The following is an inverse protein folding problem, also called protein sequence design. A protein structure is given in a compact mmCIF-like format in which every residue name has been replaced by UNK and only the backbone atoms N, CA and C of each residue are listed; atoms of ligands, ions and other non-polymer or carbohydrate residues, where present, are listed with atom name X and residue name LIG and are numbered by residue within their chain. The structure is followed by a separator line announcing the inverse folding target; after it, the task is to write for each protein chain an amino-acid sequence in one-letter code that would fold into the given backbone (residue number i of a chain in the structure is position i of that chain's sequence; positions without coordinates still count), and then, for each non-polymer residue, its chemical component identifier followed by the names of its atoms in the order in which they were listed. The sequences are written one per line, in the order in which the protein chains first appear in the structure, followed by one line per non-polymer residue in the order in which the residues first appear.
data_IF_258567454200
#
_entry.id   IF_258567454200
#
_cell.length_a   1.000
_cell.length_b   1.000
_cell.length_c   1.000
_cell.angle_alpha   90.00
_cell.angle_beta   90.00
_cell.angle_gamma   90.00
#
_symmetry.space_group_name_H-M   'P 1'
#
loop_
_entity.id
_entity.type
_entity.pdbx_description
1 polymer ?
#
# COMPACT_ATOMS: atom_id res chain seq x y z
N UNK A 1 1.20 13.95 6.40
CA UNK A 1 0.46 12.82 6.01
C UNK A 1 1.10 11.59 6.16
N UNK A 2 0.39 10.80 6.87
CA UNK A 2 0.75 9.43 6.74
C UNK A 2 0.69 9.08 5.55
N UNK A 3 1.41 7.87 5.23
CA UNK A 3 1.00 7.16 4.26
C UNK A 3 0.35 5.72 4.11
N UNK A 4 -0.85 5.73 3.97
CA UNK A 4 -1.80 5.11 4.32
C UNK A 4 -0.95 3.21 3.48
N UNK A 5 -0.38 3.12 2.42
CA UNK A 5 -0.09 2.09 1.61
C UNK A 5 1.58 1.83 2.11
N UNK A 6 1.98 0.71 2.12
CA UNK A 6 3.51 0.56 2.26
C UNK A 6 4.25 -0.34 1.50
N UNK A 7 5.41 -0.70 0.87
CA UNK A 7 6.00 -1.71 0.71
C UNK A 7 6.61 -2.03 2.13
N UNK A 8 6.77 -3.45 2.06
CA UNK A 8 7.59 -4.15 2.84
C UNK A 8 8.07 -5.38 2.14
N UNK A 9 9.77 -5.92 2.70
CA UNK A 9 10.13 -6.58 2.28
C UNK A 9 9.88 -8.25 3.14
N UNK A 10 9.64 -9.11 2.68
CA UNK A 10 9.41 -10.09 3.04
C UNK A 10 10.56 -11.58 2.22
N UNK A 11 11.05 -12.37 3.01
CA UNK A 11 11.58 -13.72 2.67
C UNK A 11 10.68 -14.58 2.88
N UNK A 12 10.63 -15.04 1.50
CA UNK A 12 9.47 -16.11 1.61
C UNK A 12 10.20 -17.84 2.15
N UNK A 13 9.21 -18.55 3.36
CA UNK A 13 10.21 -19.54 3.96
C UNK A 13 10.70 -20.96 3.08
N UNK A 14 9.94 -20.72 2.03
CA UNK A 14 10.44 -22.31 1.22
C UNK A 14 11.22 -22.21 0.48
N UNK A 15 11.95 -21.25 -0.48
CA UNK A 15 12.53 -20.45 -1.26
C UNK A 15 13.79 -19.90 -0.63
N UNK A 16 13.70 -19.19 0.51
CA UNK A 16 14.44 -17.94 0.66
C UNK A 16 14.47 -16.52 -0.17
N UNK A 17 13.45 -16.80 -1.25
CA UNK A 17 13.21 -15.21 -2.01
C UNK A 17 12.93 -14.29 -1.09
N UNK A 18 13.39 -13.07 -1.61
CA UNK A 18 12.62 -11.83 -1.28
C UNK A 18 11.63 -11.39 -2.30
N UNK A 19 10.81 -10.81 -1.44
CA UNK A 19 9.07 -10.58 -2.12
C UNK A 19 9.11 -9.14 -1.37
N UNK A 20 7.94 -8.84 -2.25
CA UNK A 20 8.03 -6.92 -1.72
C UNK A 20 6.58 -7.16 -1.94
N UNK A 21 5.66 -6.84 -0.62
CA UNK A 21 4.50 -6.75 -0.48
C UNK A 21 4.28 -5.59 0.21
N UNK A 22 2.84 -4.84 -0.92
CA UNK A 22 2.39 -3.94 -0.52
C UNK A 22 1.36 -4.23 0.19
N UNK A 23 1.51 -3.34 1.48
CA UNK A 23 0.28 -3.23 2.65
C UNK A 23 -0.47 -2.05 2.90
N UNK A 24 -1.70 -2.32 3.59
CA UNK A 24 -2.51 -1.16 4.11
C UNK A 24 -2.65 -1.04 5.66
N UNK A 25 -1.89 0.13 5.42
CA UNK A 25 -1.99 0.42 7.26
C UNK A 25 -3.03 1.05 8.52
N UNK A 26 -4.26 -0.17 7.96
CA UNK A 26 -5.38 0.65 8.64
C UNK A 26 -4.96 -0.21 9.75
N UNK A 27 -5.83 1.12 10.57
CA UNK A 27 -5.95 0.52 12.60
C UNK A 27 -6.15 -0.85 12.54
N UNK A 28 -5.69 -1.75 12.89
CA UNK A 28 -5.83 -3.51 13.21
C UNK A 28 -5.48 -4.23 12.43
N UNK A 29 -4.53 -3.83 11.52
CA UNK A 29 -3.67 -4.61 10.91
C UNK A 29 -3.15 -4.70 9.30
N UNK A 30 -1.79 -5.07 9.20
CA UNK A 30 -1.23 -5.12 7.48
C UNK A 30 -1.78 -5.97 6.93
N UNK A 31 -2.80 -6.01 6.15
CA UNK A 31 -3.37 -6.96 5.18
C UNK A 31 -2.61 -6.63 4.11
N UNK A 32 -2.19 -7.57 3.51
CA UNK A 32 -1.25 -7.88 1.94
C UNK A 32 -2.65 -7.83 1.09
N UNK A 33 -3.62 -6.76 0.56
CA UNK A 33 -4.69 -7.22 -0.54
C UNK A 33 -4.14 -6.17 -1.98
N UNK A 34 -2.72 -6.17 -2.01
CA UNK A 34 -2.43 -5.32 -2.89
C UNK A 34 -1.23 -5.75 -4.07
N UNK A 35 -0.90 -6.98 -3.98
CA UNK A 35 -0.03 -7.86 -4.01
C UNK A 35 0.89 -8.14 -3.67
N UNK A 36 1.66 -9.29 -3.99
CA UNK A 36 3.44 -9.43 -4.10
C UNK A 36 3.97 -9.67 -5.19
N UNK A 37 5.73 -8.62 -5.00
CA UNK A 37 5.99 -8.86 -6.42
C UNK A 37 7.18 -9.26 -5.94
N UNK A 38 7.96 -9.13 -7.33
CA UNK A 38 9.61 -10.19 -7.41
C UNK A 38 10.78 -8.94 -7.22
N UNK A 39 10.27 -7.68 -8.09
CA UNK A 39 10.90 -6.60 -7.62
C UNK A 39 10.57 -5.44 -7.17
N UNK A 40 11.85 -4.89 -6.12
CA UNK A 40 11.09 -3.45 -5.44
C UNK A 40 9.97 -2.66 -5.95
N UNK A 41 10.88 -1.93 -7.36
CA UNK A 41 10.24 -0.99 -8.14
C UNK A 41 8.78 -1.25 -8.87
N UNK A 42 8.58 -2.54 -8.73
CA UNK A 42 7.05 -2.71 -9.55
C UNK A 42 6.09 -2.34 -7.88
N UNK A 43 6.49 -3.30 -6.55
CA UNK A 43 5.76 -2.89 -5.68
C UNK A 43 5.56 -0.80 -5.13
N UNK A 44 6.91 -0.55 -5.36
CA UNK A 44 7.22 0.93 -5.11
C UNK A 44 6.17 1.70 -6.09
N UNK A 45 5.52 1.30 -7.37
CA UNK A 45 5.14 2.07 -8.24
C UNK A 45 3.34 1.65 -7.68
N UNK A 46 3.46 0.64 -7.57
CA UNK A 46 1.82 -0.09 -7.33
C UNK A 46 1.49 1.05 -5.98
N UNK A 47 2.55 1.02 -5.21
CA UNK A 47 2.13 1.93 -3.51
C UNK A 47 2.44 3.28 -3.89
N UNK A 48 2.79 3.81 -4.56
CA UNK A 48 2.39 5.05 -5.29
C UNK A 48 1.83 5.41 -5.47
N UNK A 49 1.15 4.57 -6.79
CA UNK A 49 -0.23 4.77 -7.09
C UNK A 49 -1.56 4.93 -6.30
N UNK A 50 -1.75 3.82 -5.07
CA UNK A 50 -2.95 3.29 -4.35
C UNK A 50 -2.74 5.02 -2.89
N UNK A 51 -1.86 5.51 -3.05
CA UNK A 51 -1.18 6.40 -2.54
C UNK A 51 -1.48 7.80 -2.43
N UNK A 52 -1.53 8.06 -4.08
CA UNK A 52 -2.30 9.11 -4.98
C UNK A 52 -3.14 9.22 -5.02
N UNK A 53 -3.87 7.66 -4.89
CA UNK A 53 -5.84 7.37 -5.39
C UNK A 53 -6.42 7.87 -4.28
N UNK A 54 -5.77 7.21 -2.83
CA UNK A 54 -6.14 7.65 -1.42
C UNK A 54 -5.96 9.22 -1.39
N UNK A 55 -4.96 9.96 -1.81
CA UNK A 55 -5.10 11.03 -1.52
C UNK A 55 -6.04 12.01 -1.96
N UNK A 56 -6.60 11.57 -3.60
CA UNK A 56 -7.50 12.15 -4.31
C UNK A 56 -8.83 11.83 -3.52
N UNK A 57 -8.87 10.82 -2.99
CA UNK A 57 -10.65 10.28 -2.26
C UNK A 57 -10.62 10.82 -1.00
N UNK A 58 -9.74 11.27 -0.31
CA UNK A 58 -9.56 12.28 0.86
C UNK A 58 -9.75 13.81 0.48
N UNK A 59 -9.81 13.79 -0.50
CA UNK A 59 -10.00 15.48 -1.01
C UNK A 59 -11.09 15.73 -1.56
N UNK A 60 -12.02 14.80 -2.08
CA UNK A 60 -13.13 14.39 -2.22
C UNK A 60 -14.23 14.45 -1.06
N UNK A 61 -13.90 13.40 -0.53
CA UNK A 61 -14.17 12.97 0.89
C UNK A 61 -14.81 14.31 1.77
N UNK A 62 -13.71 15.23 1.52
CA UNK A 62 -13.86 16.61 2.64
C UNK A 62 -14.49 17.62 1.87
N UNK A 63 -15.24 17.23 0.42
CA UNK A 63 -15.96 17.87 0.02
C UNK A 63 -17.57 17.68 0.40
N UNK A 64 -17.73 16.35 0.67
CA UNK A 64 -18.98 16.05 0.91
C UNK A 64 -19.74 15.78 2.25
N UNK A 65 -19.09 16.57 3.07
CA UNK A 65 -19.49 16.55 4.33
C UNK A 65 -19.40 18.46 4.85
N UNK A 66 -20.14 19.23 4.28
CA UNK A 66 -20.62 20.40 4.64
C UNK A 66 -21.64 20.71 4.18
N UNK A 67 -23.05 21.07 4.53
CA UNK A 67 -24.30 21.46 4.44
C UNK A 67 -25.15 20.62 3.54
#
# INVERSE_FOLDING_TARGET
MHSRFRVIETTRMDDGIKQYRVVDLVEGGSASKHGVFKARVEAEAVCSLLNAEHLRQSVVGRTSLSL
#
